data_IF_199839204077
#
_entry.id   IF_199839204077
#
_cell.length_a   1.000
_cell.length_b   1.000
_cell.length_c   1.000
_cell.angle_alpha   90.00
_cell.angle_beta   90.00
_cell.angle_gamma   90.00
#
_symmetry.space_group_name_H-M   'P 1'
#
loop_
_entity.id
_entity.type
_entity.pdbx_description
1 polymer ?
#
# COMPACT_ATOMS: atom_id res chain seq x y z
N UNK A 1 -28.52 -36.64 1.84
CA UNK A 1 -27.98 -35.02 2.46
C UNK A 1 -26.67 -35.42 2.04
N UNK A 2 -26.04 -35.49 0.69
CA UNK A 2 -24.33 -35.65 0.00
C UNK A 2 -24.58 -35.85 -0.73
N UNK A 3 -24.88 -34.84 -1.91
CA UNK A 3 -25.31 -34.53 -3.50
C UNK A 3 -25.79 -32.70 -3.93
N UNK A 4 -25.76 -32.44 -2.88
CA UNK A 4 -25.72 -30.38 -2.96
C UNK A 4 -24.96 -30.12 -2.88
N UNK A 5 -23.41 -30.44 -2.54
CA UNK A 5 -22.39 -29.86 -2.87
C UNK A 5 -21.87 -30.20 -4.33
N UNK A 6 -22.92 -29.27 -5.37
CA UNK A 6 -22.03 -29.65 -6.60
C UNK A 6 -20.89 -28.95 -6.46
N UNK A 7 -19.43 -29.85 -7.43
CA UNK A 7 -18.69 -28.67 -8.24
C UNK A 7 -18.83 -27.30 -8.22
N UNK A 8 -18.37 -26.59 -6.91
CA UNK A 8 -18.40 -25.35 -7.74
C UNK A 8 -17.66 -24.70 -8.79
N UNK A 9 -18.60 -24.73 -10.36
CA UNK A 9 -17.89 -24.66 -11.60
C UNK A 9 -17.22 -23.42 -11.37
N UNK A 10 -17.16 -22.25 -10.51
CA UNK A 10 -16.32 -21.19 -9.58
C UNK A 10 -14.99 -21.72 -9.65
N UNK A 11 -14.59 -23.10 -9.06
CA UNK A 11 -13.37 -23.62 -8.96
C UNK A 11 -12.55 -23.99 -10.04
N UNK A 12 -13.10 -23.89 -10.89
CA UNK A 12 -12.90 -24.58 -12.55
C UNK A 12 -11.88 -23.62 -13.10
N UNK A 13 -12.48 -22.24 -12.90
CA UNK A 13 -11.31 -21.45 -13.58
C UNK A 13 -11.35 -20.39 -12.23
N UNK A 14 -10.91 -20.58 -11.39
CA UNK A 14 -10.54 -19.35 -10.40
C UNK A 14 -9.93 -18.45 -10.92
N UNK A 15 -9.13 -18.12 -11.24
CA UNK A 15 -9.00 -16.57 -12.01
C UNK A 15 -9.84 -15.73 -11.99
N UNK A 16 -10.48 -16.61 -13.18
CA UNK A 16 -11.19 -15.88 -14.45
C UNK A 16 -12.36 -15.54 -13.89
N UNK A 17 -12.70 -16.24 -12.92
CA UNK A 17 -14.20 -16.27 -11.65
C UNK A 17 -13.70 -14.64 -10.94
N UNK A 18 -12.47 -15.13 -10.18
CA UNK A 18 -12.43 -13.93 -9.52
C UNK A 18 -11.84 -12.51 -10.09
N UNK A 19 -11.41 -12.33 -11.29
CA UNK A 19 -11.75 -11.25 -12.36
C UNK A 19 -13.30 -10.49 -12.50
N UNK A 20 -14.46 -11.48 -12.96
CA UNK A 20 -15.36 -11.14 -12.76
C UNK A 20 -15.89 -10.28 -11.87
N UNK A 21 -15.72 -10.96 -10.77
CA UNK A 21 -16.05 -10.55 -9.53
C UNK A 21 -15.04 -9.42 -8.81
N UNK A 22 -14.08 -9.05 -9.34
CA UNK A 22 -14.04 -7.89 -9.35
C UNK A 22 -14.43 -6.92 -10.29
N UNK A 23 -14.40 -7.22 -11.73
CA UNK A 23 -15.58 -5.92 -12.11
C UNK A 23 -16.65 -5.75 -11.64
N UNK A 24 -17.29 -6.65 -11.26
CA UNK A 24 -18.85 -6.23 -11.10
C UNK A 24 -18.81 -5.74 -9.49
N UNK A 25 -17.69 -6.08 -8.76
CA UNK A 25 -17.88 -5.33 -7.65
C UNK A 25 -17.24 -3.82 -7.76
N UNK A 26 -16.03 -3.44 -8.35
CA UNK A 26 -15.92 -2.04 -8.90
C UNK A 26 -17.03 -1.26 -9.93
N UNK A 27 -17.86 -2.12 -10.71
CA UNK A 27 -18.89 -1.26 -11.07
C UNK A 27 -19.74 -1.12 -10.15
N UNK A 28 -20.26 -2.12 -9.10
CA UNK A 28 -21.12 -1.77 -7.89
C UNK A 28 -20.89 -0.16 -7.23
N UNK A 29 -19.33 -0.29 -6.90
CA UNK A 29 -18.77 0.75 -5.86
C UNK A 29 -18.94 2.10 -7.08
N UNK A 30 -18.30 2.24 -8.50
CA UNK A 30 -18.61 3.23 -9.15
C UNK A 30 -20.28 3.38 -8.91
N UNK A 31 -21.05 2.85 -9.46
CA UNK A 31 -22.19 2.91 -9.43
C UNK A 31 -22.94 3.72 -8.06
N UNK A 32 -22.30 3.46 -7.04
CA UNK A 32 -22.50 3.40 -5.88
C UNK A 32 -22.01 5.67 -5.72
N UNK A 33 -21.18 5.48 -5.97
CA UNK A 33 -19.86 6.77 -5.96
C UNK A 33 -20.64 7.69 -6.54
N UNK A 34 -21.52 7.35 -8.00
CA UNK A 34 -21.86 8.43 -8.87
C UNK A 34 -23.19 8.20 -8.79
N UNK A 35 -24.14 7.49 -7.94
CA UNK A 35 -25.43 8.02 -7.52
C UNK A 35 -25.74 8.58 -6.38
N UNK A 36 -24.43 8.66 -5.21
CA UNK A 36 -24.29 9.84 -4.18
C UNK A 36 -24.81 11.01 -4.41
N UNK A 37 -25.61 11.43 -4.02
CA UNK A 37 -26.17 12.63 -4.05
C UNK A 37 -25.33 13.89 -3.14
N UNK A 38 -25.28 15.21 -3.79
CA UNK A 38 -24.79 16.04 -3.25
C UNK A 38 -23.05 16.22 -3.32
N UNK A 39 -22.49 17.24 -3.12
CA UNK A 39 -21.24 17.60 -2.78
C UNK A 39 -19.96 16.25 -2.54
N UNK A 40 -21.09 15.95 -1.24
CA UNK A 40 -20.79 14.87 -0.05
C UNK A 40 -20.39 15.71 1.31
N UNK A 41 -19.75 15.13 1.96
CA UNK A 41 -19.50 15.21 3.08
C UNK A 41 -18.40 16.23 3.49
N UNK A 42 -17.26 15.87 2.40
CA UNK A 42 -15.74 16.32 2.52
C UNK A 42 -16.34 17.29 1.11
N UNK A 43 -16.06 18.79 1.26
CA UNK A 43 -16.23 19.65 -0.14
C UNK A 43 -14.90 20.22 -0.44
N UNK A 44 -13.64 19.45 0.28
CA UNK A 44 -12.25 19.79 -0.21
C UNK A 44 -12.02 19.32 -2.00
N UNK A 45 -12.43 18.59 -2.30
CA UNK A 45 -11.92 18.30 -3.67
C UNK A 45 -12.54 19.62 -4.31
N UNK A 46 -13.98 19.69 -4.47
CA UNK A 46 -15.06 21.03 -5.14
C UNK A 46 -14.34 22.26 -4.95
N UNK A 47 -13.97 22.77 -3.66
CA UNK A 47 -12.81 23.81 -3.00
C UNK A 47 -11.55 24.07 -4.21
N UNK A 48 -11.04 22.59 -3.98
CA UNK A 48 -9.50 23.12 -5.01
C UNK A 48 -10.01 23.01 -6.29
N UNK A 49 -10.92 22.54 -6.68
CA UNK A 49 -11.20 22.48 -8.40
C UNK A 49 -11.73 23.98 -8.21
N UNK A 50 -12.66 24.29 -7.42
CA UNK A 50 -12.90 26.28 -7.65
C UNK A 50 -11.74 26.92 -7.40
N UNK A 51 -10.79 26.72 -6.81
CA UNK A 51 -9.39 27.95 -6.90
C UNK A 51 -8.52 27.48 -7.76
N UNK A 52 -8.13 26.23 -8.20
CA UNK A 52 -7.27 26.05 -9.56
C UNK A 52 -8.55 26.58 -10.59
N UNK A 53 -9.43 27.08 -10.50
CA UNK A 53 -10.28 27.23 -11.68
C UNK A 53 -10.12 28.11 -13.06
N UNK A 54 -10.30 27.78 -14.25
CA UNK A 54 -10.40 27.83 -15.39
C UNK A 54 -8.91 28.14 -15.81
N UNK A 55 -7.93 27.04 -15.90
CA UNK A 55 -7.03 26.79 -16.61
C UNK A 55 -7.45 26.41 -17.90
N UNK A 56 -6.66 26.76 -19.20
CA UNK A 56 -6.90 26.62 -20.85
C UNK A 56 -6.87 24.97 -21.12
N UNK A 57 -6.99 24.26 -20.21
CA UNK A 57 -6.81 23.02 -20.54
C UNK A 57 -8.21 21.86 -19.98
N UNK A 58 -9.11 22.58 -19.42
CA UNK A 58 -10.44 21.99 -18.94
C UNK A 58 -11.37 21.49 -19.85
N UNK A 59 -11.58 19.75 -19.96
CA UNK A 59 -12.31 19.18 -21.55
C UNK A 59 -13.81 19.88 -21.18
N UNK A 60 -14.05 19.92 -22.38
CA UNK A 60 -15.23 20.28 -22.79
C UNK A 60 -16.42 19.80 -22.11
N UNK A 61 -17.35 20.57 -21.49
CA UNK A 61 -18.45 20.31 -20.65
C UNK A 61 -19.04 19.38 -21.71
N UNK A 62 -19.40 17.67 -21.28
CA UNK A 62 -20.25 17.07 -22.04
C UNK A 62 -19.55 16.15 -22.64
N UNK A 63 -18.15 16.25 -22.58
CA UNK A 63 -16.42 15.52 -23.54
C UNK A 63 -16.83 14.05 -22.76
N UNK A 64 -16.47 13.20 -23.02
CA UNK A 64 -15.48 11.97 -22.97
C UNK A 64 -14.66 12.47 -22.14
N UNK A 65 -13.77 12.90 -21.91
CA UNK A 65 -12.45 13.72 -21.08
C UNK A 65 -12.99 14.12 -19.82
N UNK A 66 -13.98 15.14 -20.26
CA UNK A 66 -14.80 15.80 -19.02
C UNK A 66 -15.56 14.14 -18.25
N UNK A 67 -16.21 13.63 -18.67
CA UNK A 67 -16.71 12.57 -18.04
C UNK A 67 -15.79 11.56 -16.97
N UNK A 68 -14.77 11.25 -17.20
CA UNK A 68 -13.37 10.82 -16.68
C UNK A 68 -12.91 11.30 -15.96
N UNK A 69 -12.42 13.05 -16.30
CA UNK A 69 -11.88 13.71 -15.10
C UNK A 69 -12.91 13.48 -13.64
N UNK A 70 -13.68 14.00 -14.26
CA UNK A 70 -15.09 14.11 -13.18
C UNK A 70 -15.43 12.82 -12.46
N UNK A 71 -15.39 11.80 -13.07
CA UNK A 71 -15.50 10.21 -12.10
C UNK A 71 -14.38 10.44 -11.45
N UNK A 72 -13.15 10.66 -11.64
CA UNK A 72 -11.36 10.16 -11.36
C UNK A 72 -11.76 11.43 -9.96
N UNK A 73 -12.21 12.90 -10.15
CA UNK A 73 -12.50 13.59 -8.70
C UNK A 73 -13.42 13.23 -7.68
N UNK A 74 -14.79 12.52 -8.41
CA UNK A 74 -15.63 12.33 -7.39
C UNK A 74 -15.22 10.80 -6.44
N UNK A 75 -14.02 10.25 -6.95
CA UNK A 75 -13.48 9.20 -5.83
C UNK A 75 -12.02 9.80 -5.12
N UNK A 76 -11.58 11.03 -5.94
CA UNK A 76 -10.30 11.48 -5.36
C UNK A 76 -11.31 12.51 -3.52
N UNK A 77 -11.86 11.57 -2.82
CA UNK A 77 -11.65 12.59 -1.90
C UNK A 77 -11.41 12.36 -0.22
N UNK A 78 -11.02 13.20 0.14
CA UNK A 78 -10.69 12.75 2.10
C UNK A 78 -9.19 12.80 1.98
N UNK A 79 -8.18 12.18 2.12
CA UNK A 79 -6.95 11.88 2.10
C UNK A 79 -6.12 11.63 0.87
N UNK A 80 -6.92 11.14 -0.19
CA UNK A 80 -6.61 11.41 -1.06
C UNK A 80 -6.16 12.47 -1.49
N UNK A 81 -6.94 13.55 -1.15
CA UNK A 81 -6.39 14.79 -1.86
C UNK A 81 -4.96 15.41 -1.35
N UNK A 82 -4.21 14.70 -0.05
CA UNK A 82 -3.14 15.00 -0.22
C UNK A 82 -2.21 14.32 -0.96
N UNK A 83 -2.78 12.96 -1.25
CA UNK A 83 -1.73 12.39 -2.10
C UNK A 83 -1.44 13.05 -3.60
N UNK A 84 -2.75 13.83 -3.74
CA UNK A 84 -2.85 14.30 -5.35
C UNK A 84 -1.88 15.56 -5.12
N UNK A 85 -2.15 16.37 -3.98
CA UNK A 85 -1.06 17.42 -3.92
C UNK A 85 0.37 16.98 -3.74
N UNK A 86 0.30 16.69 -3.19
CA UNK A 86 1.90 16.39 -3.16
C UNK A 86 2.49 15.75 -4.03
N UNK A 87 1.50 15.30 -4.78
CA UNK A 87 2.37 14.56 -6.29
C UNK A 87 1.99 15.43 -7.32
N UNK A 88 1.45 16.83 -7.21
CA UNK A 88 1.46 17.53 -8.20
C UNK A 88 2.68 18.50 -7.64
N UNK A 89 3.11 18.92 -6.64
CA UNK A 89 3.82 20.05 -5.83
C UNK A 89 5.30 19.77 -5.01
N UNK A 90 5.13 18.51 -4.45
CA UNK A 90 5.94 17.68 -3.79
C UNK A 90 5.53 18.32 -2.39
N UNK A 91 6.21 18.12 -1.28
CA UNK A 91 6.09 18.05 0.35
C UNK A 91 6.44 19.68 0.78
N UNK A 92 5.19 20.26 0.90
CA UNK A 92 5.60 22.09 1.28
C UNK A 92 5.24 21.60 3.10
N UNK A 93 4.65 20.92 3.87
CA UNK A 93 4.34 20.94 5.00
C UNK A 93 4.68 19.97 5.75
N UNK A 94 5.26 20.01 7.21
CA UNK A 94 5.57 19.27 8.32
C UNK A 94 4.16 17.89 7.91
N UNK A 95 3.25 18.14 8.28
CA UNK A 95 1.84 16.91 8.95
C UNK A 95 1.54 16.19 6.93
N UNK A 96 2.32 16.77 5.79
CA UNK A 96 2.22 15.87 4.72
C UNK A 96 3.07 14.84 4.33
N UNK A 97 4.13 14.73 5.58
CA UNK A 97 4.93 13.37 5.87
C UNK A 97 4.47 12.65 6.73
N UNK A 98 2.81 12.52 6.94
CA UNK A 98 2.43 11.15 7.21
C UNK A 98 1.52 10.53 6.17
N UNK A 99 1.37 11.09 4.87
CA UNK A 99 0.89 10.20 3.71
C UNK A 99 2.03 10.16 2.66
N UNK A 100 2.11 8.86 2.66
CA UNK A 100 3.04 7.55 2.17
C UNK A 100 3.93 8.26 0.99
N UNK A 101 5.48 8.79 1.37
CA UNK A 101 6.67 9.20 0.31
C UNK A 101 6.64 8.63 -1.13
N UNK A 102 6.45 7.13 -0.98
CA UNK A 102 6.75 6.02 -2.08
C UNK A 102 5.65 6.00 -2.79
N UNK A 103 4.14 6.15 -2.35
CA UNK A 103 2.82 6.28 -3.22
C UNK A 103 3.16 7.92 -3.88
N UNK A 104 2.98 9.00 -3.24
CA UNK A 104 3.17 10.14 -4.04
C UNK A 104 4.15 10.56 -4.52
N UNK A 105 5.15 9.89 -4.69
CA UNK A 105 6.16 9.79 -5.94
C UNK A 105 6.20 9.09 -6.74
N UNK A 106 5.40 7.74 -6.58
CA UNK A 106 5.43 6.92 -8.08
C UNK A 106 4.06 7.55 -8.74
N UNK A 107 3.15 8.28 -8.26
CA UNK A 107 2.35 8.77 -9.13
C UNK A 107 2.71 10.21 -9.73
N UNK A 108 3.45 10.80 -8.63
CA UNK A 108 4.60 11.90 -9.73
C UNK A 108 5.09 11.48 -11.06
N UNK A 109 5.82 10.13 -10.88
CA UNK A 109 6.14 10.00 -12.07
C UNK A 109 5.87 9.20 -13.29
N UNK A 110 4.67 8.69 -12.90
CA UNK A 110 3.93 8.27 -13.88
C UNK A 110 3.14 9.48 -15.12
N UNK A 111 3.40 10.40 -14.17
CA UNK A 111 3.17 11.60 -15.36
C UNK A 111 4.25 12.73 -15.67
N UNK A 112 4.21 12.52 -16.85
CA UNK A 112 5.43 14.14 -16.79
C UNK A 112 4.90 15.93 -16.14
N UNK A 113 5.87 16.53 -15.92
CA UNK A 113 5.83 17.85 -15.18
C UNK A 113 4.52 18.32 -15.70
N UNK A 114 4.53 18.65 -17.19
CA UNK A 114 3.41 19.29 -18.07
C UNK A 114 2.07 18.93 -18.01
N UNK A 115 1.76 17.31 -17.49
CA UNK A 115 0.33 17.00 -17.29
C UNK A 115 0.52 16.52 -15.82
N UNK A 116 0.79 17.30 -14.76
CA UNK A 116 0.17 17.35 -13.36
C UNK A 116 -0.83 18.04 -13.09
N UNK A 117 -1.77 17.94 -14.06
CA UNK A 117 -3.32 18.76 -13.42
C UNK A 117 -3.75 17.61 -12.55
N UNK A 118 -4.22 18.55 -11.16
CA UNK A 118 -4.77 17.24 -10.18
C UNK A 118 -5.85 16.54 -10.65
N UNK A 119 -6.62 16.63 -12.17
CA UNK A 119 -7.46 16.03 -12.78
C UNK A 119 -6.91 15.26 -13.39
N UNK A 120 -5.77 14.61 -14.23
CA UNK A 120 -4.66 13.56 -14.22
C UNK A 120 -4.24 12.83 -13.21
N UNK A 121 -3.68 13.59 -12.44
CA UNK A 121 -3.01 12.81 -11.19
C UNK A 121 -4.28 12.06 -10.45
N UNK A 122 -5.84 12.55 -10.40
CA UNK A 122 -6.41 11.86 -10.08
C UNK A 122 -7.23 10.78 -10.52
N UNK A 123 -7.10 10.44 -12.23
CA UNK A 123 -7.28 9.66 -12.71
C UNK A 123 -6.28 7.99 -12.85
N UNK A 124 -4.97 8.85 -12.90
CA UNK A 124 -3.96 8.14 -12.83
C UNK A 124 -3.77 6.99 -11.56
N UNK A 125 -4.29 8.39 -10.21
CA UNK A 125 -4.55 7.50 -8.92
C UNK A 125 -5.34 6.75 -8.78
N UNK A 126 -6.29 6.70 -9.25
CA UNK A 126 -7.89 6.08 -8.91
C UNK A 126 -7.59 4.41 -10.27
N UNK A 127 -6.67 4.82 -11.37
CA UNK A 127 -6.21 3.34 -12.32
C UNK A 127 -5.58 2.90 -11.55
N UNK A 128 -4.06 3.71 -10.87
CA UNK A 128 -2.96 2.96 -10.42
C UNK A 128 -3.37 1.81 -9.13
N UNK A 129 -4.27 2.68 -7.94
CA UNK A 129 -5.27 1.95 -7.27
C UNK A 129 -5.86 0.71 -7.31
N UNK A 130 -6.78 0.72 -8.23
CA UNK A 130 -7.72 -0.28 -9.10
C UNK A 130 -6.86 -1.59 -9.55
N UNK A 131 -5.73 -1.43 -10.66
CA UNK A 131 -4.57 -2.01 -10.78
C UNK A 131 -3.98 -2.68 -9.65
N UNK A 132 -3.43 -1.81 -8.56
CA UNK A 132 -2.82 -2.78 -7.39
C UNK A 132 -3.76 -3.42 -6.79
N UNK A 133 -4.88 -3.00 -6.53
CA UNK A 133 -6.26 -3.85 -5.55
C UNK A 133 -6.22 -5.08 -6.51
N UNK A 134 -6.07 -4.99 -8.00
CA UNK A 134 -6.47 -6.36 -8.85
C UNK A 134 -5.49 -7.19 -8.58
N UNK A 135 -4.24 -6.67 -8.46
CA UNK A 135 -3.00 -7.45 -8.80
C UNK A 135 -3.37 -8.00 -7.00
N UNK A 136 -3.62 -7.16 -5.93
CA UNK A 136 -3.10 -7.69 -4.73
C UNK A 136 -4.21 -8.98 -4.78
N UNK A 137 -5.15 -9.01 -4.84
CA UNK A 137 -6.43 -10.11 -5.12
C UNK A 137 -5.36 -11.48 -6.08
N UNK A 138 -4.98 -10.99 -6.99
CA UNK A 138 -4.11 -12.26 -7.90
C UNK A 138 -3.36 -12.85 -7.18
N UNK A 139 -2.35 -11.72 -6.06
CA UNK A 139 -1.24 -12.64 -5.74
C UNK A 139 -1.78 -13.19 -4.21
N UNK A 140 -2.55 -12.30 -3.82
CA UNK A 140 -3.53 -13.29 -2.43
C UNK A 140 -3.83 -14.77 -2.45
N UNK A 141 -4.66 -14.80 -3.75
CA UNK A 141 -4.72 -16.16 -4.54
C UNK A 141 -3.74 -17.24 -4.12
N UNK A 142 -2.47 -16.78 -5.14
CA UNK A 142 -1.49 -17.30 -5.39
C UNK A 142 -0.59 -17.83 -3.89
N UNK A 143 -0.65 -17.01 -2.86
CA UNK A 143 0.18 -16.98 -1.60
C UNK A 143 -0.65 -17.83 -0.94
N UNK A 144 -2.03 -17.51 -0.99
CA UNK A 144 -2.90 -18.66 -0.30
C UNK A 144 -2.82 -20.07 -0.08
N UNK A 145 -2.72 -20.06 -2.12
CA UNK A 145 -2.44 -21.47 -2.92
C UNK A 145 -0.59 -21.61 -1.68
N UNK A 146 -0.01 -21.11 -1.73
CA UNK A 146 1.15 -21.21 -1.88
C UNK A 146 1.30 -22.10 -0.51
N UNK A 147 0.78 -20.96 0.72
CA UNK A 147 0.66 -21.83 2.05
C UNK A 147 -0.17 -22.38 2.54
N UNK A 148 -1.40 -23.05 2.11
CA UNK A 148 -2.63 -23.93 2.09
C UNK A 148 -1.87 -25.55 1.51
N UNK A 149 -1.42 -26.15 2.29
CA UNK A 149 -0.21 -27.09 0.81
C UNK A 149 -1.98 -28.14 0.39
N UNK A 150 -1.43 -28.61 -0.94
CA UNK A 150 -2.25 -29.43 -1.86
C UNK A 150 -3.17 -30.51 -1.48
N UNK A 151 -2.41 -30.64 -0.55
CA UNK A 151 -3.00 -32.30 -0.03
C UNK A 151 -4.46 -32.65 0.58
N UNK A 152 -5.33 -31.85 0.42
CA UNK A 152 -6.59 -32.08 0.96
C UNK A 152 -7.67 -31.85 -0.52
N UNK A 153 -8.73 -32.12 -0.35
CA UNK A 153 -9.99 -32.65 -1.72
C UNK A 153 -10.06 -30.79 -1.16
N UNK A 154 -11.04 -30.35 -2.13
CA UNK A 154 -11.19 -28.83 -2.02
C UNK A 154 -9.91 -27.36 -1.95
N UNK A 155 -8.42 -28.00 -2.31
CA UNK A 155 -7.45 -27.38 -2.10
C UNK A 155 -7.25 -25.65 -2.41
N UNK A 156 -8.50 -25.29 -3.79
CA UNK A 156 -8.79 -24.03 -3.77
C UNK A 156 -9.98 -23.09 -3.22
N UNK A 157 -10.54 -23.70 -2.41
CA UNK A 157 -11.87 -23.10 -1.64
C UNK A 157 -11.14 -22.12 -0.24
N UNK A 158 -10.26 -22.31 0.02
CA UNK A 158 -9.35 -21.18 1.25
C UNK A 158 -9.13 -20.34 0.12
N UNK A 159 -8.30 -20.64 -0.75
CA UNK A 159 -7.76 -19.29 -1.67
C UNK A 159 -8.28 -18.83 -2.15
N UNK A 160 -9.59 -19.03 -2.90
CA UNK A 160 -10.10 -18.38 -3.34
C UNK A 160 -11.29 -17.53 -2.60
N UNK A 161 -11.97 -18.49 -1.65
CA UNK A 161 -12.94 -17.37 -0.32
C UNK A 161 -11.95 -16.34 -0.01
N UNK A 162 -10.83 -16.37 0.30
CA UNK A 162 -9.65 -15.18 0.71
C UNK A 162 -9.19 -14.19 -0.17
N UNK A 163 -9.36 -14.61 -1.47
CA UNK A 163 -9.17 -13.30 -2.61
C UNK A 163 -10.70 -12.99 -2.89
N UNK A 164 -11.41 -13.54 -2.68
CA UNK A 164 -12.90 -13.24 -2.93
C UNK A 164 -13.39 -11.95 -1.91
N UNK A 165 -13.24 -12.23 -0.69
CA UNK A 165 -13.19 -11.29 0.53
C UNK A 165 -12.44 -10.18 0.38
N UNK A 166 -11.54 -10.35 -0.21
CA UNK A 166 -10.09 -9.33 -0.11
C UNK A 166 -10.72 -8.20 -1.42
N UNK A 167 -11.67 -8.88 -2.48
CA UNK A 167 -12.38 -7.89 -3.68
C UNK A 167 -13.37 -7.21 -2.85
N UNK A 168 -14.19 -7.80 -1.85
CA UNK A 168 -15.08 -7.21 -1.09
C UNK A 168 -14.79 -6.54 0.25
N UNK A 169 -13.61 -5.85 -0.23
CA UNK A 169 -12.86 -5.30 1.09
C UNK A 169 -13.97 -4.50 2.19
N UNK A 170 -14.06 -4.40 3.33
CA UNK A 170 -14.67 -3.08 3.89
C UNK A 170 -13.95 -1.58 4.06
N UNK A 171 -12.99 -1.81 2.96
CA UNK A 171 -12.72 -0.44 2.64
C UNK A 171 -13.94 0.11 1.79
N UNK A 172 -13.98 -0.57 1.46
CA UNK A 172 -15.29 -0.19 -0.17
C UNK A 172 -14.88 1.20 -1.46
N UNK A 173 -15.54 1.97 -1.56
CA UNK A 173 -15.08 2.71 -2.48
C UNK A 173 -13.53 3.48 -1.93
N UNK A 174 -12.87 3.34 -0.68
CA UNK A 174 -11.82 4.10 -0.74
C UNK A 174 -10.05 3.52 -0.99
N UNK A 175 -10.60 1.62 -1.45
CA UNK A 175 -9.65 1.26 -2.30
C UNK A 175 -9.73 1.38 -3.64
N UNK A 176 -10.67 2.00 -4.20
CA UNK A 176 -10.82 2.74 -5.93
C UNK A 176 -9.79 3.71 -5.70
N UNK A 177 -9.98 5.05 -4.09
CA UNK A 177 -9.52 6.21 -4.38
C UNK A 177 -7.66 6.10 -4.41
N UNK A 178 -7.47 7.34 -5.05
CA UNK A 178 -6.03 7.44 -5.41
C UNK A 178 -5.34 7.78 -4.00
N UNK A 179 -5.29 6.53 -3.13
CA UNK A 179 -4.77 6.31 -2.07
C UNK A 179 -3.44 5.25 -1.87
N UNK A 180 -2.68 5.21 -0.71
CA UNK A 180 -1.61 4.14 -0.63
C UNK A 180 -1.91 2.84 -0.41
N UNK A 181 -2.87 2.55 -0.31
CA UNK A 181 -3.65 1.29 0.49
C UNK A 181 -3.79 0.34 -0.16
N UNK A 182 -4.21 0.38 -1.60
CA UNK A 182 -4.37 -0.74 -2.58
C UNK A 182 -2.58 -1.34 -3.06
N UNK A 183 -1.72 0.06 -3.30
CA UNK A 183 -0.55 -0.43 -3.21
C UNK A 183 0.60 -1.02 -2.17
N UNK A 184 0.09 -0.48 -1.04
CA UNK A 184 0.46 -1.25 0.15
C UNK A 184 0.02 -2.81 0.38
N UNK A 185 -1.30 -3.25 -0.11
CA UNK A 185 -1.55 -4.42 0.12
C UNK A 185 -1.12 -5.24 -1.01
N UNK A 186 -1.32 -4.58 -2.04
CA UNK A 186 -0.34 -5.41 -3.26
C UNK A 186 0.98 -5.90 -3.18
N UNK A 187 2.30 -4.61 -2.86
CA UNK A 187 3.49 -4.88 -2.61
C UNK A 187 3.73 -5.90 -1.03
N UNK A 188 2.86 -5.71 -0.59
CA UNK A 188 3.43 -6.31 1.22
C UNK A 188 2.45 -8.16 0.62
N UNK A 189 1.44 -8.20 -0.03
CA UNK A 189 1.25 -9.77 -0.35
C UNK A 189 2.11 -10.28 -1.49
N UNK A 190 2.52 -9.20 -2.15
CA UNK A 190 3.70 -9.98 -2.96
C UNK A 190 5.50 -10.38 -2.65
N UNK A 191 5.61 -9.21 -1.46
CA UNK A 191 6.78 -9.75 -0.45
C UNK A 191 6.21 -11.05 0.10
N UNK A 192 5.41 -11.38 0.91
CA UNK A 192 4.57 -12.73 1.54
C UNK A 192 4.91 -13.85 0.50
N UNK A 193 4.43 -13.37 -0.32
CA UNK A 193 4.53 -14.30 -1.46
C UNK A 193 6.21 -14.82 -2.49
N UNK A 194 7.26 -13.76 -2.27
CA UNK A 194 8.10 -13.95 -2.77
C UNK A 194 9.15 -14.91 -1.29
N UNK A 195 8.66 -14.32 0.04
CA UNK A 195 9.54 -15.23 1.11
C UNK A 195 8.57 -16.42 1.25
N UNK A 196 7.59 -16.87 0.87
CA UNK A 196 6.65 -18.43 1.29
C UNK A 196 7.64 -19.11 0.14
N UNK A 197 7.54 -18.37 -1.13
CA UNK A 197 8.06 -19.57 -2.23
C UNK A 197 9.93 -19.64 -2.21
N UNK A 198 10.33 -18.63 -1.49
CA UNK A 198 11.84 -18.98 -1.25
C UNK A 198 11.93 -20.21 -0.22
N UNK A 199 11.05 -20.14 0.91
CA UNK A 199 11.25 -21.26 1.33
C UNK A 199 10.48 -22.64 1.11
N UNK A 200 10.02 -22.80 -0.11
CA UNK A 200 10.25 -23.78 -0.99
C UNK A 200 11.37 -23.93 -1.73
N UNK A 201 11.69 -23.52 -2.22
CA UNK A 201 13.11 -23.86 -3.37
C UNK A 201 14.10 -24.16 -2.09
N UNK A 202 13.74 -23.77 -0.99
CA UNK A 202 14.60 -24.09 -0.11
C UNK A 202 14.37 -25.58 -0.02
N UNK A 203 12.96 -25.69 0.36
CA UNK A 203 13.12 -27.24 0.62
C UNK A 203 13.67 -28.32 -0.75
N UNK A 204 13.38 -27.64 -1.82
CA UNK A 204 13.68 -28.06 -3.31
C UNK A 204 15.48 -28.04 -3.40
N UNK A 205 16.48 -27.69 -2.59
CA UNK A 205 17.67 -27.79 -2.48
C UNK A 205 18.20 -26.59 -3.22
N UNK A 206 17.05 -25.55 -3.61
CA UNK A 206 17.38 -24.15 -4.86
C UNK A 206 18.10 -23.39 -4.44
N UNK A 207 19.35 -23.17 -3.86
CA UNK A 207 19.89 -22.13 -3.00
C UNK A 207 19.75 -20.83 -3.45
N UNK A 208 20.25 -20.47 -5.01
CA UNK A 208 20.14 -19.37 -5.84
C UNK A 208 18.53 -18.95 -5.92
N UNK A 209 17.47 -19.51 -6.06
CA UNK A 209 16.31 -18.90 -6.49
C UNK A 209 16.00 -18.42 -5.16
N UNK A 210 16.39 -19.20 -3.87
CA UNK A 210 15.79 -18.92 -2.71
C UNK A 210 16.19 -17.35 -1.84
N UNK A 211 17.95 -17.23 -2.47
CA UNK A 211 18.77 -16.18 -2.07
C UNK A 211 17.72 -14.64 -3.03
N UNK A 212 17.55 -15.14 -4.20
CA UNK A 212 17.13 -14.22 -4.85
C UNK A 212 15.38 -13.50 -4.43
N UNK A 213 14.78 -14.41 -3.78
CA UNK A 213 13.71 -14.48 -3.92
C UNK A 213 13.29 -13.58 -1.79
N UNK A 214 14.33 -14.29 -1.68
CA UNK A 214 14.54 -13.42 -0.08
C UNK A 214 14.68 -12.16 -0.13
N UNK A 215 15.53 -11.58 -1.27
CA UNK A 215 16.25 -9.98 -1.39
C UNK A 215 14.88 -9.42 -2.17
N UNK A 216 14.24 -10.20 -3.19
CA UNK A 216 12.83 -9.71 -3.40
C UNK A 216 12.04 -9.62 -2.78
N UNK A 217 11.56 -10.22 -1.90
CA UNK A 217 10.75 -9.91 -0.43
C UNK A 217 10.67 -9.46 -0.10
N UNK A 218 11.99 -9.03 0.52
CA UNK A 218 12.86 -7.52 1.06
C UNK A 218 12.41 -6.27 0.42
N UNK A 219 12.80 -6.10 -0.83
CA UNK A 219 13.00 -5.32 -1.67
C UNK A 219 11.53 -4.43 -1.60
N UNK A 220 10.06 -5.52 -1.77
CA UNK A 220 8.70 -5.70 -2.06
C UNK A 220 8.36 -4.87 -0.62
N UNK A 221 8.97 -5.27 0.62
CA UNK A 221 8.32 -4.72 1.78
C UNK A 221 8.64 -2.90 2.18
N UNK A 222 9.81 -3.36 1.36
CA UNK A 222 10.80 -2.04 1.26
C UNK A 222 10.22 -1.32 0.52
N UNK A 223 9.82 -1.35 -0.53
CA UNK A 223 8.46 -0.31 -1.26
C UNK A 223 6.96 -0.26 -0.50
N UNK A 224 6.69 -0.66 -0.39
CA UNK A 224 5.21 -1.26 0.72
C UNK A 224 5.49 -0.19 2.01
N UNK A 225 6.33 -0.43 2.43
CA UNK A 225 6.82 0.56 3.82
C UNK A 225 6.74 1.69 3.62
N UNK A 226 7.46 2.23 2.59
CA UNK A 226 7.58 3.93 1.46
C UNK A 226 5.85 4.36 1.40
N UNK A 227 5.20 3.40 1.09
CA UNK A 227 4.08 3.67 0.89
C UNK A 227 2.93 3.99 2.07
N UNK A 228 3.24 2.94 3.39
CA UNK A 228 2.92 3.06 4.59
C UNK A 228 3.78 2.80 5.81
N UNK A 229 4.18 3.10 6.83
CA UNK A 229 5.21 2.75 7.87
C UNK A 229 4.62 1.32 8.20
N UNK A 230 3.47 0.77 8.29
CA UNK A 230 3.18 -0.40 9.14
C UNK A 230 3.64 -1.73 8.15
N UNK A 231 4.53 -1.45 6.81
CA UNK A 231 5.26 -2.49 6.13
C UNK A 231 6.21 -2.78 6.79
N UNK A 232 6.85 -1.87 7.90
CA UNK A 232 7.98 -2.39 8.59
C UNK A 232 7.87 -3.80 9.64
N UNK A 233 6.20 -3.32 9.91
CA UNK A 233 6.14 -5.04 10.52
C UNK A 233 6.03 -6.76 9.74
N UNK A 234 6.23 -6.06 8.42
CA UNK A 234 6.42 -7.42 7.67
C UNK A 234 7.61 -7.80 8.15
N UNK A 235 8.63 -7.03 8.84
CA UNK A 235 10.11 -7.57 9.01
C UNK A 235 9.94 -8.68 10.49
N UNK A 236 9.05 -8.81 11.13
CA UNK A 236 9.20 -9.79 11.69
C UNK A 236 9.02 -11.43 11.28
N UNK A 237 8.75 -11.54 10.14
CA UNK A 237 8.99 -12.42 9.25
C UNK A 237 10.35 -13.40 9.02
N UNK A 238 11.20 -12.20 9.01
CA UNK A 238 12.67 -12.06 8.85
C UNK A 238 13.47 -12.26 10.18
N UNK A 239 13.20 -11.66 10.99
CA UNK A 239 13.29 -11.88 12.29
C UNK A 239 12.90 -13.30 12.84
N UNK A 240 11.98 -13.94 12.90
CA UNK A 240 11.55 -15.33 13.01
C UNK A 240 12.43 -16.29 12.41
N UNK A 241 12.65 -15.89 10.64
CA UNK A 241 13.54 -16.79 10.61
C UNK A 241 15.00 -16.85 10.60
N UNK A 242 15.54 -15.64 10.60
CA UNK A 242 16.67 -15.34 11.05
C UNK A 242 16.80 -15.63 12.65
N UNK A 243 16.12 -15.98 13.46
CA UNK A 243 16.20 -16.67 15.24
C UNK A 243 16.03 -17.73 14.82
N UNK A 244 15.36 -18.77 13.82
CA UNK A 244 15.31 -20.06 13.97
C UNK A 244 16.47 -20.48 13.43
N UNK A 245 17.13 -20.11 12.15
CA UNK A 245 18.30 -20.06 11.36
C UNK A 245 19.61 -20.03 12.43
N UNK A 246 19.76 -19.37 13.22
CA UNK A 246 20.57 -18.92 14.83
C UNK A 246 20.28 -20.12 15.82
N UNK A 247 19.57 -20.62 16.11
CA UNK A 247 18.77 -21.74 17.01
C UNK A 247 19.46 -22.50 16.11
N UNK A 248 19.81 -23.04 14.95
CA UNK A 248 19.77 -23.90 14.32
C UNK A 248 21.36 -24.16 14.35
N UNK A 249 22.14 -23.33 14.37
CA UNK A 249 23.71 -23.04 14.15
C UNK A 249 23.73 -23.22 16.00
N UNK A 250 23.61 -23.40 16.62
CA UNK A 250 23.18 -23.02 18.05
C UNK A 250 23.20 -24.45 18.51
N UNK A 251 22.31 -25.34 18.28
CA UNK A 251 21.80 -27.07 18.42
C UNK A 251 22.81 -28.03 17.52
N UNK A 252 22.90 -27.50 16.08
CA UNK A 252 23.51 -28.66 15.33
C UNK A 252 24.58 -27.93 14.62
N UNK A 253 25.48 -27.33 15.18
CA UNK A 253 26.53 -26.32 14.44
C UNK A 253 26.10 -25.49 13.41
N UNK A 254 27.54 -24.54 12.55
CA UNK A 254 27.89 -24.42 11.83
C UNK A 254 27.55 -24.87 10.08
N UNK A 255 26.80 -24.67 9.49
CA UNK A 255 26.70 -24.91 8.30
C UNK A 255 26.57 -23.98 7.33
N UNK A 256 27.67 -24.11 6.28
CA UNK A 256 27.68 -22.94 5.15
C UNK A 256 26.84 -22.94 4.56
N UNK A 257 25.32 -23.67 4.66
CA UNK A 257 24.01 -23.23 4.02
C UNK A 257 22.81 -22.61 4.74
N UNK A 258 23.35 -22.93 6.32
CA UNK A 258 22.84 -22.07 7.18
C UNK A 258 23.18 -20.55 7.34
N UNK A 259 24.15 -20.42 7.34
CA UNK A 259 24.98 -19.50 7.43
C UNK A 259 24.58 -18.58 6.18
N UNK A 260 24.87 -19.53 4.83
CA UNK A 260 24.36 -18.28 3.93
C UNK A 260 22.99 -18.09 3.57
N UNK A 261 22.09 -18.86 4.48
CA UNK A 261 20.63 -18.28 4.45
C UNK A 261 20.18 -17.35 5.40
N UNK A 262 21.21 -17.53 6.53
CA UNK A 262 20.79 -16.17 7.62
C UNK A 262 21.62 -14.91 6.75
N UNK A 263 22.37 -14.98 6.06
CA UNK A 263 22.92 -13.70 6.11
C UNK A 263 21.85 -13.03 4.49
N UNK A 264 21.15 -14.01 3.79
CA UNK A 264 20.12 -13.39 2.78
C UNK A 264 19.06 -13.30 3.25
N UNK A 265 18.54 -14.05 4.47
CA UNK A 265 17.80 -13.73 5.13
C UNK A 265 17.67 -12.25 6.06
N UNK A 266 19.10 -11.78 6.94
CA UNK A 266 19.77 -10.38 7.35
C UNK A 266 19.40 -9.56 6.31
N UNK A 267 20.05 -9.81 5.02
CA UNK A 267 20.28 -8.55 4.24
C UNK A 267 18.84 -8.37 3.97
N UNK A 268 18.21 -9.22 3.01
CA UNK A 268 16.42 -8.88 2.98
C UNK A 268 15.74 -7.82 3.74
N UNK A 269 15.85 -8.56 5.39
CA UNK A 269 14.98 -7.74 6.22
C UNK A 269 15.51 -6.30 6.64
N UNK A 270 16.90 -6.16 6.33
CA UNK A 270 18.01 -4.95 6.46
C UNK A 270 17.15 -4.01 5.36
N UNK A 271 16.64 -4.56 4.11
CA UNK A 271 16.24 -3.74 3.44
C UNK A 271 14.93 -3.05 3.19
N UNK A 272 14.11 -3.70 4.01
CA UNK A 272 13.34 -2.98 4.48
C UNK A 272 13.28 -1.44 5.79
N UNK A 273 14.40 -1.25 6.14
CA UNK A 273 14.89 -0.05 6.38
C UNK A 273 15.10 1.16 5.66
N UNK A 274 15.24 0.58 4.26
CA UNK A 274 15.41 1.60 3.54
C UNK A 274 14.11 2.67 3.34
N UNK A 275 12.84 1.66 3.33
CA UNK A 275 11.28 2.00 3.37
C UNK A 275 11.01 3.07 4.16
N UNK A 276 11.83 2.89 5.69
CA UNK A 276 12.00 3.97 6.82
C UNK A 276 12.70 4.46 6.91
N UNK A 277 13.67 4.69 6.87
CA UNK A 277 14.80 6.29 7.13
C UNK A 277 15.05 6.58 5.17
N UNK A 278 14.80 6.39 4.37
CA UNK A 278 14.75 6.81 3.01
C UNK A 278 13.95 8.08 3.37
N UNK A 279 12.68 8.03 2.98
CA UNK A 279 12.16 9.23 3.45
C UNK A 279 12.00 10.39 4.62
N UNK A 280 12.60 9.23 5.93
CA UNK A 280 12.77 10.09 6.82
C UNK A 280 14.04 11.04 6.88
N UNK A 281 15.08 10.26 5.91
CA UNK A 281 16.30 11.34 5.86
C UNK A 281 16.08 12.39 4.53
N UNK A 282 15.24 12.49 3.62
CA UNK A 282 14.50 13.47 3.13
C UNK A 282 13.95 14.18 4.24
N UNK A 283 13.10 14.38 4.75
CA UNK A 283 12.32 15.14 5.39
C UNK A 283 13.73 16.10 6.44
N UNK A 284 14.58 14.92 6.60
CA UNK A 284 15.70 15.57 7.75
C UNK A 284 16.38 16.50 7.00
N UNK A 285 16.81 16.41 5.63
CA UNK A 285 17.54 17.60 4.93
C UNK A 285 16.62 18.90 5.12
N UNK A 286 15.29 18.73 4.38
CA UNK A 286 14.50 19.83 4.39
C UNK A 286 14.26 20.73 5.29
N UNK A 287 13.83 19.99 6.78
CA UNK A 287 13.69 20.34 7.94
C UNK A 287 14.84 20.42 8.92
N UNK A 288 15.51 19.74 9.18
CA UNK A 288 16.44 19.94 10.09
C UNK A 288 18.12 20.42 10.18
N UNK A 289 18.04 20.31 9.09
CA UNK A 289 19.17 21.36 7.83
C UNK A 289 18.88 22.76 7.51
N UNK A 290 17.86 23.27 7.52
CA UNK A 290 17.25 24.60 7.35
C UNK A 290 17.74 25.26 8.39
N UNK A 291 17.69 26.58 8.21
CA UNK A 291 18.63 27.77 9.05
C UNK A 291 17.40 27.91 10.47
N UNK A 292 16.26 27.67 10.44
CA UNK A 292 15.64 27.32 11.47
C UNK A 292 15.22 25.60 11.85
N UNK A 293 16.01 24.90 12.70
CA UNK A 293 15.79 23.23 12.82
C UNK A 293 14.29 23.20 13.47
N UNK A 294 13.99 22.38 13.44
CA UNK A 294 12.64 22.17 14.05
C UNK A 294 12.52 21.58 16.04
N UNK A 295 11.82 21.42 16.32
CA UNK A 295 12.14 20.77 17.84
C UNK A 295 12.79 19.25 17.75
N UNK A 296 12.03 18.60 16.66
CA UNK A 296 12.14 16.67 16.17
C UNK A 296 13.31 16.78 16.22
N UNK A 297 13.92 17.74 15.41
CA UNK A 297 15.75 17.24 14.96
C UNK A 297 16.63 17.04 16.51
N UNK A 298 16.11 17.45 17.44
CA UNK A 298 16.95 17.74 18.61
C UNK A 298 16.83 16.47 19.79
N UNK A 299 15.76 15.40 18.89
CA UNK A 299 15.52 14.23 19.78
C UNK A 299 16.74 12.95 19.54
N UNK A 300 17.02 12.21 20.43
CA UNK A 300 17.76 10.94 20.17
C UNK A 300 17.41 10.26 19.15
N UNK A 301 16.17 9.71 18.41
CA UNK A 301 15.66 9.48 16.92
C UNK A 301 15.00 10.10 16.67
N UNK A 302 15.83 11.04 15.25
CA UNK A 302 14.67 12.45 14.94
C UNK A 302 13.67 11.53 13.80
N UNK A 303 12.50 11.93 13.97
CA UNK A 303 11.42 10.91 12.95
C UNK A 303 10.67 12.38 12.69
N UNK A 304 10.19 12.75 11.48
CA UNK A 304 9.30 13.28 11.28
C UNK A 304 7.46 12.46 11.36
N UNK A 305 8.18 11.53 11.14
CA UNK A 305 6.41 10.39 11.54
C UNK A 305 6.15 10.45 12.98
N UNK A 306 6.82 10.80 13.87
CA UNK A 306 6.75 10.48 14.94
C UNK A 306 5.96 11.78 15.48
N UNK A 307 7.25 12.61 15.00
CA UNK A 307 6.08 14.45 15.31
C UNK A 307 4.91 14.61 14.66
N UNK A 308 4.42 14.04 13.73
CA UNK A 308 3.27 14.27 12.56
C UNK A 308 2.41 13.60 13.52
N UNK A 309 2.41 12.57 13.78
CA UNK A 309 1.75 11.44 14.64
C UNK A 309 0.96 12.35 16.50
N UNK A 310 2.29 12.85 17.12
CA UNK A 310 1.88 13.55 18.10
C UNK A 310 1.42 15.02 18.41
N UNK A 311 2.74 15.76 17.40
CA UNK A 311 2.21 17.06 17.10
C UNK A 311 1.04 17.64 16.63
N UNK A 312 0.29 17.12 15.84
CA UNK A 312 -0.57 17.70 14.65
C UNK A 312 -1.97 16.94 14.63
N UNK A 313 -1.70 15.04 15.07
CA UNK A 313 -2.67 14.47 15.21
C UNK A 313 -3.39 14.38 16.74
N UNK A 314 -1.84 14.29 17.57
CA UNK A 314 -1.73 13.92 19.59
C UNK A 314 -2.40 12.67 19.42
N UNK A 315 -2.06 11.92 18.04
CA UNK A 315 -1.66 10.54 18.30
C UNK A 315 -0.69 9.88 19.21
N UNK A 316 -0.92 8.59 20.11
CA UNK A 316 0.27 8.79 21.23
C UNK A 316 -0.20 6.95 21.72
N UNK A 317 0.81 6.17 22.28
CA UNK A 317 0.04 5.34 23.18
C UNK A 317 -0.12 5.82 24.15
N UNK A 318 -1.03 5.05 24.61
CA UNK A 318 -2.43 5.49 25.88
C UNK A 318 -2.87 7.05 25.39
N UNK A 319 -2.97 7.93 24.40
CA UNK A 319 -3.44 8.62 24.12
C UNK A 319 -5.11 8.44 22.95
N UNK A 320 -6.10 7.57 23.44
CA UNK A 320 -6.98 7.42 22.82
C UNK A 320 -7.99 8.27 23.95
N UNK A 321 -8.53 9.15 23.56
CA UNK A 321 -9.87 9.96 23.84
C UNK A 321 -9.42 11.61 24.78
N UNK A 322 -8.84 12.09 23.82
CA UNK A 322 -9.99 13.75 24.00
C UNK A 322 -11.38 14.30 23.15
N UNK A 323 -12.12 13.90 23.76
CA UNK A 323 -13.37 14.02 23.35
C UNK A 323 -12.87 15.81 22.50
N UNK A 324 -13.38 15.81 20.80
CA UNK A 324 -12.90 16.71 20.25
C UNK A 324 -12.37 18.62 21.00
N UNK A 325 -11.10 18.27 20.40
CA UNK A 325 -10.46 19.53 20.22
C UNK A 325 -10.56 20.08 18.45
N UNK A 326 -10.68 21.42 19.12
CA UNK A 326 -10.59 21.93 17.38
C UNK A 326 -9.24 21.95 16.98
N UNK A 327 -8.66 21.98 16.09
CA UNK A 327 -7.56 21.90 15.74
C UNK A 327 -7.11 23.22 16.22
N UNK A 328 -5.88 22.99 16.97
CA UNK A 328 -5.55 23.93 17.82
C UNK A 328 -4.43 25.47 16.53
N UNK A 329 -4.61 26.30 16.58
CA UNK A 329 -3.64 27.78 15.85
C UNK A 329 -2.60 26.90 16.05
N UNK A 330 -2.07 27.06 14.68
CA UNK A 330 -0.51 27.02 14.65
C UNK A 330 -0.11 27.97 14.48
N UNK A 331 0.83 28.73 15.14
CA UNK A 331 1.25 30.04 14.54
C UNK A 331 2.15 29.87 13.40
#
# INVERSE_FOLDING_TARGET
>A
MASAVDRISMLDQPIYTLTKCFCLWKAVLLLIVLASPGPGYDTSTALLLSSDGEGPGNPEAGSMAWLISHIGLRLARWDSIYFLKIAQRGYLFEQEWAFGYGYTKLLSFLLPESLRSLQYLAVTGVLLSNLCHYLSVLVLYKLSQATFNSSRENYNVIPFLAATLHVVTPAGAFISAPNGEAAFSFLNFLGYYAFITALKDERQGSCFLRDLKFLAAGACFAAATTARSNGLLSGLLFVYDAVSGLHQIITHGPSWHIIRRLAMVCAGGSLILIGIVGPQYVAYKDFCLAENPRPWCNRLFPSIYAWVQSYYWNVGLFRFTSMGKPPADAP
#
